data_IF_065910603872
#
_entry.id   IF_065910603872
#
_cell.length_a   1.000
_cell.length_b   1.000
_cell.length_c   1.000
_cell.angle_alpha   90.00
_cell.angle_beta   90.00
_cell.angle_gamma   90.00
#
_symmetry.space_group_name_H-M   'P 1'
#
loop_
_entity.id
_entity.type
_entity.pdbx_description
1 polymer ?
#
# COMPACT_ATOMS: atom_id res chain seq x y z
N UNK A 1 -11.88 9.76 32.82
CA UNK A 1 -10.36 8.71 32.34
C UNK A 1 -9.46 9.03 32.12
N UNK A 2 -8.19 8.93 32.01
CA UNK A 2 -7.06 8.24 31.55
C UNK A 2 -7.33 8.26 30.03
N UNK A 3 -7.50 8.95 29.17
CA UNK A 3 -8.05 8.49 28.15
C UNK A 3 -6.94 7.69 26.96
N UNK A 4 -7.86 6.92 26.26
CA UNK A 4 -7.17 6.43 25.19
C UNK A 4 -6.32 7.42 24.21
N UNK A 5 -6.90 8.47 24.61
CA UNK A 5 -5.80 9.89 23.97
C UNK A 5 -4.50 9.77 24.35
N UNK A 6 -3.93 9.76 25.37
CA UNK A 6 -2.82 10.15 26.02
C UNK A 6 -2.20 8.85 25.62
N UNK A 7 -1.98 7.75 25.48
CA UNK A 7 -1.29 6.74 24.42
C UNK A 7 -0.40 7.42 23.76
N UNK A 8 1.27 7.24 23.49
CA UNK A 8 1.80 7.92 22.35
C UNK A 8 1.81 7.53 21.25
N UNK A 9 1.86 7.39 20.33
CA UNK A 9 1.79 7.47 18.58
C UNK A 9 2.64 6.11 18.34
N UNK A 10 3.84 5.88 19.27
CA UNK A 10 4.71 4.80 19.03
C UNK A 10 4.17 3.79 19.67
N UNK A 11 3.62 3.80 21.37
CA UNK A 11 2.88 2.59 21.82
C UNK A 11 1.78 2.12 21.39
N UNK A 12 0.75 2.98 20.31
CA UNK A 12 -0.29 2.86 19.69
C UNK A 12 0.78 2.04 18.78
N UNK A 13 1.94 2.18 17.72
CA UNK A 13 2.21 1.62 16.60
C UNK A 13 2.75 0.62 17.05
N UNK A 14 3.10 0.10 17.87
CA UNK A 14 3.59 -1.22 18.41
C UNK A 14 2.32 -2.34 18.61
N UNK A 15 1.53 -1.38 19.60
CA UNK A 15 0.03 -2.20 19.52
C UNK A 15 -0.69 -2.61 18.11
N UNK A 16 -0.54 -1.73 17.43
CA UNK A 16 -1.30 -2.19 15.94
C UNK A 16 -0.32 -3.17 15.02
N UNK A 17 1.09 -2.86 15.05
CA UNK A 17 1.65 -3.99 14.76
C UNK A 17 2.08 -5.15 15.10
N UNK A 18 1.32 -5.40 17.08
CA UNK A 18 1.25 -6.72 17.54
C UNK A 18 0.17 -7.30 16.90
N UNK A 19 -1.24 -6.73 17.16
CA UNK A 19 -2.36 -6.93 16.26
C UNK A 19 -2.72 -7.21 14.84
N UNK A 20 -1.57 -6.48 13.71
CA UNK A 20 -1.27 -7.04 12.69
C UNK A 20 -0.86 -8.50 12.31
N UNK A 21 0.12 -9.03 13.29
CA UNK A 21 0.61 -10.27 13.39
C UNK A 21 -0.58 -11.47 13.85
N UNK A 22 -1.58 -10.70 14.34
CA UNK A 22 -2.34 -12.22 14.79
C UNK A 22 -2.89 -13.03 13.53
N UNK A 23 -3.21 -14.50 13.60
CA UNK A 23 -3.68 -14.84 13.08
C UNK A 23 -5.10 -14.73 12.43
N UNK A 24 -5.62 -13.70 13.43
CA UNK A 24 -7.26 -13.66 13.35
C UNK A 24 -7.70 -12.20 12.70
N UNK A 25 -6.26 -11.52 12.84
CA UNK A 25 -6.53 -10.15 12.08
C UNK A 25 -7.74 -9.94 11.21
N UNK A 26 -8.02 -8.54 11.29
CA UNK A 26 -8.83 -8.12 9.94
C UNK A 26 -8.56 -6.51 9.29
N UNK A 27 -8.40 -6.20 8.81
CA UNK A 27 -7.76 -5.14 7.71
C UNK A 27 -9.44 -4.15 8.13
N UNK A 28 -10.70 -4.72 8.72
CA UNK A 28 -11.83 -3.95 9.01
C UNK A 28 -11.38 -3.11 10.54
N UNK A 29 -10.61 -4.10 11.70
CA UNK A 29 -10.10 -3.28 12.59
C UNK A 29 -9.43 -2.00 12.78
N UNK A 30 -8.29 -2.04 11.70
CA UNK A 30 -8.28 -0.38 11.57
C UNK A 30 -8.89 0.52 11.31
N UNK A 31 -9.94 0.20 10.42
CA UNK A 31 -11.04 0.92 10.21
C UNK A 31 -11.76 1.37 11.51
N UNK A 32 -11.91 0.67 12.23
CA UNK A 32 -12.62 0.63 13.56
C UNK A 32 -11.77 1.65 14.58
N UNK A 33 -10.29 1.10 14.40
CA UNK A 33 -9.40 1.82 15.42
C UNK A 33 -9.65 3.54 15.30
N UNK A 34 -10.05 4.08 13.58
CA UNK A 34 -9.67 5.43 13.57
C UNK A 34 -10.44 5.92 13.57
N UNK A 35 -11.70 5.48 14.45
CA UNK A 35 -12.68 6.36 14.77
C UNK A 35 -12.90 6.16 16.39
N UNK A 36 -11.66 5.81 17.27
CA UNK A 36 -11.53 6.16 18.63
C UNK A 36 -11.08 7.86 19.14
N UNK A 37 -10.10 8.35 18.26
CA UNK A 37 -9.97 9.58 18.73
C UNK A 37 -8.43 9.74 17.50
N UNK A 38 -8.28 11.13 17.71
CA UNK A 38 -7.38 11.79 16.43
C UNK A 38 -5.98 11.59 16.19
N UNK A 39 -5.72 10.72 17.47
CA UNK A 39 -4.10 9.97 17.33
C UNK A 39 -3.87 8.26 17.03
N UNK A 40 -5.63 8.07 17.05
CA UNK A 40 -5.29 6.63 17.29
C UNK A 40 -5.90 6.56 15.15
N UNK A 41 -6.52 7.70 14.98
CA UNK A 41 -7.27 7.74 13.44
C UNK A 41 -6.00 7.84 12.71
N UNK A 42 -4.61 8.82 13.21
CA UNK A 42 -3.41 8.91 12.22
C UNK A 42 -2.24 7.56 12.30
N UNK A 43 -2.76 7.05 13.12
CA UNK A 43 -1.77 5.81 13.51
C UNK A 43 -2.46 4.71 12.76
N UNK A 44 -3.70 4.52 12.77
CA UNK A 44 -4.52 3.57 11.77
C UNK A 44 -4.42 4.00 10.71
N UNK A 45 -4.32 4.66 10.13
CA UNK A 45 -4.70 5.31 8.78
C UNK A 45 -2.98 4.90 8.26
N UNK A 46 -1.99 5.36 8.78
CA UNK A 46 -0.69 4.86 8.43
C UNK A 46 -0.50 3.48 8.33
N UNK A 47 -1.36 2.56 9.36
CA UNK A 47 -1.33 1.00 9.31
C UNK A 47 -1.64 0.95 8.23
N UNK A 48 -3.13 1.22 7.67
CA UNK A 48 -4.00 0.75 6.84
C UNK A 48 -3.35 0.80 5.43
N UNK A 49 -2.80 2.18 5.44
CA UNK A 49 -2.51 2.29 3.88
C UNK A 49 -0.79 2.22 3.76
N UNK A 50 0.03 1.81 4.57
CA UNK A 50 0.83 1.52 4.63
C UNK A 50 1.71 0.43 3.45
N UNK A 51 0.52 -0.41 3.43
CA UNK A 51 0.65 -1.72 2.43
C UNK A 51 -0.38 -1.87 1.69
N UNK A 52 -0.11 -1.90 0.50
CA UNK A 52 -1.54 -2.28 -0.51
C UNK A 52 -1.43 -3.72 -0.94
N UNK A 53 -2.52 -3.88 -1.39
CA UNK A 53 -2.71 -5.06 -2.45
C UNK A 53 -3.41 -4.88 -3.18
N UNK A 54 -2.68 -4.77 -4.38
CA UNK A 54 -3.75 -4.68 -6.09
C UNK A 54 -3.88 -5.69 -6.62
N UNK A 55 -4.45 -6.47 -6.72
CA UNK A 55 -4.68 -7.73 -7.26
C UNK A 55 -5.80 -7.93 -8.80
N UNK A 56 -5.54 -7.04 -8.91
CA UNK A 56 -6.50 -7.22 -10.53
C UNK A 56 -7.09 -5.33 -10.40
N UNK A 57 -6.96 -5.62 -11.98
CA UNK A 57 -7.94 -3.89 -12.78
C UNK A 57 -8.57 -3.04 -12.16
N UNK A 58 -10.29 -3.99 -11.49
CA UNK A 58 -10.89 -3.45 -11.20
C UNK A 58 -10.21 -2.97 -9.59
N UNK A 59 -9.85 -3.53 -8.65
CA UNK A 59 -8.94 -3.19 -7.65
C UNK A 59 -7.92 -1.92 -7.69
N UNK A 60 -7.20 -1.67 -8.65
CA UNK A 60 -6.32 -0.73 -9.38
C UNK A 60 -6.69 0.39 -9.27
N UNK A 61 -8.12 0.48 -9.92
CA UNK A 61 -8.96 1.53 -10.73
C UNK A 61 -9.75 2.28 -9.24
N UNK A 62 -10.50 1.17 -9.23
CA UNK A 62 -11.18 1.97 -6.97
C UNK A 62 -10.05 2.34 -6.40
N UNK A 63 -8.88 1.89 -6.03
CA UNK A 63 -8.22 2.28 -5.29
C UNK A 63 -7.42 3.60 -5.58
N UNK A 64 -6.95 3.77 -7.43
CA UNK A 64 -6.35 5.17 -7.53
C UNK A 64 -7.50 6.05 -7.16
N UNK A 65 -9.03 6.09 -8.04
CA UNK A 65 -10.18 6.53 -7.92
C UNK A 65 -10.23 7.25 -5.96
N UNK A 66 -9.97 6.33 -5.01
CA UNK A 66 -9.82 6.58 -3.60
C UNK A 66 -9.04 7.23 -3.30
N UNK A 67 -8.02 7.14 -4.09
CA UNK A 67 -6.24 8.21 -3.22
C UNK A 67 -6.61 9.31 -3.93
N UNK A 68 -7.04 9.83 -5.07
CA UNK A 68 -7.17 10.90 -5.75
C UNK A 68 -8.06 11.76 -5.12
N UNK A 69 -8.94 10.87 -4.39
CA UNK A 69 -10.19 11.94 -3.07
C UNK A 69 -9.71 11.96 -1.72
N UNK A 70 -9.21 10.81 -1.60
CA UNK A 70 -8.55 11.12 0.51
C UNK A 70 -7.20 11.32 0.37
N UNK A 71 -6.45 12.07 -0.27
CA UNK A 71 -4.84 12.47 -0.37
C UNK A 71 -4.30 10.96 0.36
N UNK A 72 -4.76 9.78 0.62
CA UNK A 72 -3.93 9.15 1.43
C UNK A 72 -2.98 7.71 0.72
N UNK A 73 -2.49 8.63 -0.73
CA UNK A 73 -1.58 7.70 -0.94
C UNK A 73 -0.26 8.09 -0.97
N UNK A 74 0.05 9.24 0.12
CA UNK A 74 1.74 9.80 0.82
C UNK A 74 1.40 8.78 1.76
N UNK A 75 0.64 8.03 2.10
CA UNK A 75 1.08 6.87 3.28
C UNK A 75 1.55 5.82 2.99
N UNK A 76 1.39 5.19 1.46
CA UNK A 76 1.66 4.17 1.18
C UNK A 76 3.48 4.20 0.83
N UNK A 77 3.72 3.21 1.22
CA UNK A 77 5.03 2.69 1.12
C UNK A 77 5.49 0.98 0.84
N UNK A 78 4.48 0.37 0.87
CA UNK A 78 4.85 -0.91 -0.22
C UNK A 78 3.20 -1.25 -1.37
N UNK A 79 3.45 -1.15 -2.21
CA UNK A 79 2.70 -1.96 -3.17
C UNK A 79 3.32 -3.33 -3.55
N UNK A 80 1.77 -4.35 -3.01
CA UNK A 80 2.07 -5.24 -3.93
C UNK A 80 1.45 -5.79 -5.03
N UNK A 81 1.75 -6.35 -6.26
CA UNK A 81 0.94 -6.37 -7.37
C UNK A 81 0.97 -7.67 -7.38
N UNK A 82 -0.47 -8.19 -8.16
CA UNK A 82 -0.61 -9.71 -8.21
C UNK A 82 -1.14 -10.35 -9.75
N UNK A 83 -0.69 -11.48 -9.97
CA UNK A 83 -0.40 -11.44 -11.41
C UNK A 83 -2.03 -11.82 -12.49
N UNK A 84 -2.74 -11.31 -12.11
CA UNK A 84 -3.94 -11.33 -12.49
C UNK A 84 -4.49 -10.36 -13.36
N UNK A 85 -3.65 -9.08 -13.62
CA UNK A 85 -3.23 -7.80 -14.69
C UNK A 85 -3.22 -8.61 -15.98
N UNK A 86 -4.83 -8.42 -16.45
CA UNK A 86 -5.08 -9.29 -17.62
C UNK A 86 -4.13 -8.00 -18.98
N UNK A 87 -4.32 -6.85 -18.38
CA UNK A 87 -3.42 -6.07 -19.70
C UNK A 87 -2.42 -5.55 -19.55
N UNK A 88 -1.48 -5.99 -20.45
CA UNK A 88 -0.14 -5.70 -19.81
C UNK A 88 0.30 -4.52 -20.42
N UNK A 89 -0.49 -3.82 -21.68
CA UNK A 89 -0.02 -3.02 -22.65
C UNK A 89 -0.29 -2.14 -21.77
N UNK A 90 -1.63 -1.51 -20.68
CA UNK A 90 -1.85 -0.72 -19.84
C UNK A 90 -0.66 -0.57 -18.51
N UNK A 91 0.05 -1.48 -18.28
CA UNK A 91 0.94 -1.41 -17.11
C UNK A 91 1.67 -0.24 -16.50
N UNK A 92 2.65 0.83 -17.92
CA UNK A 92 3.61 1.84 -17.72
C UNK A 92 2.05 3.18 -17.42
N UNK A 93 0.90 2.76 -17.84
CA UNK A 93 0.15 4.09 -17.53
C UNK A 93 -0.76 3.47 -16.45
N UNK A 94 -0.74 2.62 -15.70
CA UNK A 94 -1.19 2.50 -14.41
C UNK A 94 0.17 2.75 -13.45
N UNK A 95 0.92 2.41 -14.14
CA UNK A 95 2.27 2.94 -13.04
C UNK A 95 2.29 4.02 -12.56
N UNK A 96 2.32 5.03 -13.84
CA UNK A 96 2.53 6.48 -13.52
C UNK A 96 0.85 7.23 -12.63
N UNK A 97 -0.05 6.87 -13.26
CA UNK A 97 -1.25 6.74 -12.05
C UNK A 97 -1.25 6.26 -10.71
N UNK A 98 0.20 5.03 -10.26
CA UNK A 98 -0.28 5.01 -9.30
C UNK A 98 1.11 6.03 -8.17
N UNK A 99 2.33 6.44 -9.24
CA UNK A 99 2.88 7.45 -9.13
C UNK A 99 2.52 9.05 -7.87
N UNK A 100 1.29 9.21 -8.98
CA UNK A 100 0.63 10.80 -9.04
C UNK A 100 -0.35 10.39 -7.54
N UNK A 101 -0.86 9.32 -7.78
CA UNK A 101 -1.47 8.83 -6.22
C UNK A 101 -0.74 8.83 -4.98
N UNK A 102 0.68 7.87 -5.34
CA UNK A 102 1.01 7.61 -4.31
C UNK A 102 3.02 7.74 -4.55
N UNK A 103 2.85 9.06 -4.10
CA UNK A 103 4.61 9.39 -4.45
C UNK A 103 5.77 8.95 -3.48
N UNK A 104 5.45 8.27 -2.30
CA UNK A 104 6.13 7.66 -1.22
C UNK A 104 6.07 6.63 -1.14
N UNK A 105 6.00 5.59 -2.37
CA UNK A 105 6.30 4.13 -2.56
C UNK A 105 7.49 4.08 -2.46
N UNK A 106 8.22 2.73 -1.60
CA UNK A 106 9.52 2.47 -1.18
C UNK A 106 9.86 1.02 -1.26
N UNK A 107 8.38 0.11 -1.79
CA UNK A 107 8.47 -1.04 -2.14
C UNK A 107 7.57 -1.92 -2.99
N UNK A 108 7.69 -2.50 -4.41
CA UNK A 108 6.80 -2.62 -5.32
C UNK A 108 7.60 -4.58 -4.99
N UNK A 109 5.89 -5.18 -4.61
CA UNK A 109 6.38 -6.49 -4.52
C UNK A 109 5.23 -7.23 -5.81
N UNK A 110 5.62 -8.34 -6.03
CA UNK A 110 4.40 -9.14 -6.41
C UNK A 110 4.59 -10.69 -7.24
N UNK A 111 3.72 -11.19 -7.73
CA UNK A 111 3.94 -12.51 -8.26
C UNK A 111 3.50 -11.50 -9.64
N UNK A 112 4.13 -11.48 -10.65
CA UNK A 112 3.92 -11.25 -11.99
C UNK A 112 4.52 -12.18 -13.02
N UNK A 113 3.41 -13.28 -13.51
CA UNK A 113 3.59 -14.24 -14.63
C UNK A 113 4.47 -13.86 -15.70
N UNK A 114 4.72 -12.80 -16.17
CA UNK A 114 5.50 -12.52 -17.50
C UNK A 114 6.47 -11.86 -17.43
N UNK A 115 7.57 -11.87 -17.75
CA UNK A 115 9.10 -11.37 -17.69
C UNK A 115 8.83 -10.02 -18.15
N UNK A 116 8.60 -9.78 -19.41
CA UNK A 116 8.29 -8.37 -19.96
C UNK A 116 7.87 -7.64 -19.54
N UNK A 117 6.37 -8.05 -18.67
CA UNK A 117 5.56 -7.26 -17.61
C UNK A 117 6.22 -6.87 -16.55
N UNK A 118 6.77 -7.53 -15.65
CA UNK A 118 7.94 -6.94 -14.47
C UNK A 118 9.20 -6.03 -15.30
N UNK A 119 9.61 -6.58 -16.69
CA UNK A 119 10.21 -5.70 -16.53
C UNK A 119 9.89 -4.48 -17.09
N UNK A 120 8.57 -3.97 -17.62
CA UNK A 120 7.81 -2.51 -17.77
C UNK A 120 7.57 -1.99 -16.22
N UNK A 121 7.37 -2.93 -15.42
CA UNK A 121 6.67 -2.49 -14.59
C UNK A 121 8.16 -1.87 -13.70
N UNK A 122 8.92 -2.56 -13.62
CA UNK A 122 10.32 -2.31 -12.57
C UNK A 122 11.25 -0.76 -13.28
N UNK A 123 11.05 -0.95 -14.84
CA UNK A 123 11.49 0.31 -15.39
C UNK A 123 10.79 1.55 -15.30
N UNK A 124 9.35 1.29 -15.29
CA UNK A 124 8.63 2.86 -14.67
C UNK A 124 8.67 2.81 -13.38
N UNK A 125 8.28 2.33 -13.00
CA UNK A 125 8.50 2.18 -11.22
C UNK A 125 10.33 2.81 -10.87
N UNK A 126 10.99 2.72 -11.51
CA UNK A 126 12.49 3.20 -11.02
C UNK A 126 12.56 4.68 -12.12
N UNK A 127 11.92 5.19 -12.67
CA UNK A 127 11.73 6.06 -13.06
C UNK A 127 11.43 6.94 -12.58
N UNK A 128 10.28 6.52 -12.05
CA UNK A 128 9.05 7.57 -11.11
C UNK A 128 9.03 7.55 -9.59
N UNK A 129 9.26 6.60 -8.78
CA UNK A 129 9.66 6.26 -8.03
C UNK A 129 11.59 6.57 -7.47
N UNK A 130 11.89 7.49 -7.23
CA UNK A 130 13.05 8.10 -7.54
C UNK A 130 14.11 7.30 -5.55
N UNK A 131 13.00 7.40 -4.45
CA UNK A 131 13.47 6.29 -3.30
C UNK A 131 13.03 4.74 -3.66
N UNK A 132 12.80 4.17 -4.20
CA UNK A 132 12.62 2.50 -4.39
C UNK A 132 13.69 2.07 -3.98
N UNK A 133 13.61 1.14 -3.16
CA UNK A 133 14.51 0.35 -2.13
C UNK A 133 14.09 -0.86 -2.79
N UNK A 134 13.22 -1.33 -2.69
CA UNK A 134 12.85 -3.04 -3.15
C UNK A 134 12.08 -3.53 -4.29
N UNK A 135 12.52 -3.80 -5.36
CA UNK A 135 11.89 -4.33 -6.68
C UNK A 135 11.76 -5.52 -6.72
N UNK A 136 11.13 -6.35 -6.01
CA UNK A 136 10.88 -8.01 -5.68
C UNK A 136 10.97 -8.83 -7.08
N UNK A 137 12.14 -9.42 -7.58
CA UNK A 137 11.67 -10.15 -8.75
C UNK A 137 11.31 -11.45 -8.38
N UNK A 138 9.79 -11.94 -9.06
CA UNK A 138 9.05 -12.97 -8.91
C UNK A 138 9.82 -14.28 -9.83
N UNK A 139 10.98 -14.12 -10.46
CA UNK A 139 11.31 -15.20 -11.20
C UNK A 139 12.88 -15.29 -10.95
N UNK A 140 13.11 -15.06 -10.06
CA UNK A 140 14.48 -15.31 -9.05
C UNK A 140 14.27 -16.34 -7.78
N UNK A 141 12.97 -16.94 -7.75
CA UNK A 141 12.61 -17.53 -6.61
C UNK A 141 12.53 -19.23 -6.55
#
# INVERSE_FOLDING_TARGET
MPGFSEIPSEILQQIFAYVQKSAKYKKSWMVQYQLVCKRWNQVARTCLYSLVDLCNDETMERFLHCMKNSSAGHLTRTICLSTRYRKYETAELYINELVEACPNVERVKGAISNYDSWRTITTAASKHWPHIKELTNPFLL
#
